data_IF_051613744849
#
_entry.id   IF_051613744849
#
_cell.length_a   1.000
_cell.length_b   1.000
_cell.length_c   1.000
_cell.angle_alpha   90.00
_cell.angle_beta   90.00
_cell.angle_gamma   90.00
#
_symmetry.space_group_name_H-M   'P 1'
#
loop_
_entity.id
_entity.type
_entity.pdbx_description
1 polymer ?
#
# COMPACT_ATOMS: atom_id res chain seq x y z
N UNK A 1 -68.95 -22.13 -45.10
CA UNK A 1 -67.06 -21.75 -45.52
C UNK A 1 -67.16 -21.15 -44.19
N UNK A 2 -66.48 -21.63 -43.57
CA UNK A 2 -65.45 -21.43 -41.97
C UNK A 2 -63.82 -21.17 -42.24
N UNK A 3 -63.71 -20.01 -42.67
CA UNK A 3 -61.77 -19.49 -42.82
C UNK A 3 -62.03 -19.54 -41.54
N UNK A 4 -60.71 -20.87 -41.07
CA UNK A 4 -59.26 -20.54 -40.35
C UNK A 4 -58.55 -19.65 -40.17
N UNK A 5 -58.33 -18.80 -39.19
CA UNK A 5 -57.24 -17.52 -39.65
C UNK A 5 -56.14 -18.88 -38.36
N UNK A 6 -54.87 -18.83 -38.81
CA UNK A 6 -54.19 -19.18 -38.36
C UNK A 6 -53.22 -18.00 -37.79
N UNK A 7 -53.00 -18.14 -36.35
CA UNK A 7 -52.15 -16.80 -35.94
C UNK A 7 -51.00 -17.79 -35.24
N UNK A 8 -49.69 -17.11 -36.12
CA UNK A 8 -48.63 -17.14 -35.97
C UNK A 8 -47.67 -16.16 -34.59
N UNK A 9 -47.51 -17.39 -33.74
CA UNK A 9 -46.66 -16.35 -32.63
C UNK A 9 -44.97 -16.50 -32.86
N UNK A 10 -44.87 -15.31 -33.44
CA UNK A 10 -43.41 -15.26 -33.37
C UNK A 10 -43.00 -14.96 -31.70
N UNK A 11 -42.17 -15.89 -31.24
CA UNK A 11 -41.40 -15.76 -29.99
C UNK A 11 -40.26 -15.17 -30.40
N UNK A 12 -39.82 -14.09 -29.39
CA UNK A 12 -38.46 -12.88 -29.64
C UNK A 12 -37.77 -13.60 -28.72
N UNK A 13 -36.70 -14.28 -28.75
CA UNK A 13 -35.80 -14.66 -27.92
C UNK A 13 -34.79 -13.18 -27.89
N UNK A 14 -34.87 -12.93 -26.52
CA UNK A 14 -34.03 -11.92 -26.40
C UNK A 14 -32.57 -12.46 -25.91
N UNK A 15 -31.25 -12.44 -26.74
CA UNK A 15 -30.25 -13.25 -26.00
C UNK A 15 -29.52 -11.61 -24.96
N UNK A 16 -29.63 -12.11 -23.96
CA UNK A 16 -28.99 -11.09 -23.19
C UNK A 16 -27.49 -11.39 -23.16
N UNK A 17 -26.85 -10.65 -23.90
CA UNK A 17 -25.20 -10.46 -23.80
C UNK A 17 -24.95 -9.87 -22.49
N UNK A 18 -24.53 -10.86 -21.83
CA UNK A 18 -23.57 -10.76 -20.25
C UNK A 18 -22.13 -10.41 -20.72
N UNK A 19 -21.78 -9.23 -21.37
CA UNK A 19 -20.53 -8.41 -21.34
C UNK A 19 -19.74 -8.72 -19.82
N UNK A 20 -18.81 -9.90 -19.63
CA UNK A 20 -17.65 -9.75 -18.89
C UNK A 20 -17.19 -8.37 -19.07
N UNK A 21 -17.17 -7.60 -18.06
CA UNK A 21 -16.54 -6.44 -17.76
C UNK A 21 -15.14 -6.91 -17.11
N UNK A 22 -13.93 -6.55 -18.00
CA UNK A 22 -12.48 -7.17 -17.26
C UNK A 22 -12.46 -5.87 -17.01
N UNK A 23 -12.29 -5.13 -15.75
CA UNK A 23 -12.17 -3.87 -14.61
C UNK A 23 -10.31 -4.53 -15.42
N UNK A 24 -9.36 -3.38 -16.47
CA UNK A 24 -8.43 -2.92 -15.84
C UNK A 24 -7.60 -2.49 -14.74
N UNK A 25 -7.65 -2.55 -14.01
CA UNK A 25 -6.73 -2.24 -12.68
C UNK A 25 -5.88 -1.61 -13.21
N UNK A 26 -5.67 -0.43 -13.27
CA UNK A 26 -4.62 0.63 -12.98
C UNK A 26 -3.01 0.05 -12.43
N UNK A 27 -2.07 -0.71 -12.65
CA UNK A 27 -0.93 -1.20 -12.53
C UNK A 27 -0.46 0.42 -11.77
N UNK A 28 -0.42 0.87 -10.25
CA UNK A 28 0.65 2.03 -9.70
C UNK A 28 2.36 1.63 -10.36
N UNK A 29 2.71 2.79 -10.91
CA UNK A 29 4.01 2.73 -11.08
C UNK A 29 5.24 2.67 -10.18
N UNK A 30 5.66 1.97 -9.86
CA UNK A 30 7.08 1.63 -8.79
C UNK A 30 7.07 3.11 -8.43
N UNK A 31 6.96 4.06 -8.00
CA UNK A 31 7.50 5.25 -7.55
C UNK A 31 9.15 5.10 -6.34
N UNK A 32 9.80 6.60 -7.00
CA UNK A 32 11.26 6.47 -6.19
C UNK A 32 11.26 7.52 -4.98
N UNK A 33 11.35 7.40 -4.14
CA UNK A 33 11.10 8.67 -2.83
C UNK A 33 12.13 8.91 -2.49
N UNK A 34 12.79 9.72 -2.40
CA UNK A 34 14.20 10.65 -2.39
C UNK A 34 14.13 11.22 -0.59
N UNK A 35 15.50 10.12 -0.08
CA UNK A 35 15.64 11.01 1.17
C UNK A 35 16.94 11.40 1.31
N UNK A 36 17.55 12.88 1.42
CA UNK A 36 18.42 13.42 1.40
C UNK A 36 18.97 13.00 3.00
N UNK A 37 21.18 12.90 2.84
CA UNK A 37 21.38 12.86 4.06
C UNK A 37 21.74 14.71 4.58
N UNK A 38 21.43 15.20 5.39
CA UNK A 38 21.76 16.64 5.62
C UNK A 38 22.36 16.44 7.26
N UNK A 39 23.79 16.97 7.04
CA UNK A 39 24.44 17.37 8.35
C UNK A 39 24.48 15.23 8.98
N UNK A 40 23.53 15.56 10.20
CA UNK A 40 23.47 14.20 11.15
C UNK A 40 21.52 14.24 11.12
N UNK A 41 21.14 14.40 10.06
CA UNK A 41 19.76 13.79 9.99
C UNK A 41 19.59 13.29 8.24
N UNK A 42 18.23 12.46 8.47
CA UNK A 42 17.94 12.26 6.62
C UNK A 42 17.16 13.31 6.60
N UNK A 43 16.36 13.48 5.91
CA UNK A 43 15.53 14.57 5.26
C UNK A 43 14.71 14.15 3.63
N UNK A 44 13.23 13.88 4.06
CA UNK A 44 12.26 13.50 5.16
C UNK A 44 12.91 12.82 5.92
N UNK A 45 12.87 12.81 7.50
CA UNK A 45 13.05 11.62 8.36
C UNK A 45 11.98 10.54 8.56
N UNK A 46 11.18 10.60 7.92
CA UNK A 46 9.50 10.15 7.87
C UNK A 46 9.12 10.45 6.41
N UNK A 47 8.57 9.10 5.90
CA UNK A 47 7.97 8.57 4.76
C UNK A 47 7.07 7.69 4.71
N UNK A 48 6.14 8.27 3.91
CA UNK A 48 4.99 6.98 3.54
C UNK A 48 5.36 6.30 2.13
N UNK A 49 5.13 5.05 1.84
CA UNK A 49 5.47 4.59 0.51
C UNK A 49 4.44 3.58 -0.09
N UNK A 50 4.23 2.90 -1.34
CA UNK A 50 3.74 1.88 -1.17
C UNK A 50 4.41 0.86 -1.52
N UNK A 51 3.94 -0.69 -1.12
CA UNK A 51 5.42 -1.48 -1.66
C UNK A 51 5.27 -1.57 -2.98
N UNK A 52 6.17 -2.17 -3.39
CA UNK A 52 7.08 -1.89 -4.76
C UNK A 52 7.70 -0.84 -4.92
N UNK A 53 7.55 0.36 -4.09
CA UNK A 53 8.07 1.56 -4.58
C UNK A 53 9.63 1.56 -4.15
N UNK A 54 10.28 2.45 -4.01
CA UNK A 54 11.75 2.68 -3.99
C UNK A 54 11.97 3.70 -3.08
N UNK A 55 12.65 2.97 -2.02
CA UNK A 55 13.51 4.58 -1.22
C UNK A 55 14.79 4.81 -1.64
N UNK A 56 15.32 6.07 -1.78
CA UNK A 56 16.24 6.16 -2.38
C UNK A 56 17.47 7.16 -1.38
N UNK A 57 18.08 6.83 -0.54
CA UNK A 57 19.28 8.33 0.05
C UNK A 57 20.02 8.12 -0.39
N UNK A 58 20.19 10.05 -0.62
CA UNK A 58 21.46 10.69 -1.01
C UNK A 58 22.06 11.12 -0.54
N UNK A 59 23.58 10.85 -0.12
CA UNK A 59 24.98 11.48 -0.13
C UNK A 59 25.14 12.80 0.14
N UNK A 60 25.63 13.79 0.86
CA UNK A 60 26.00 15.29 1.00
C UNK A 60 27.14 15.38 1.17
N UNK A 61 27.67 14.45 2.97
CA UNK A 61 28.92 14.71 3.17
C UNK A 61 29.36 13.86 3.96
N UNK A 62 30.12 13.63 4.64
CA UNK A 62 30.19 12.85 6.06
C UNK A 62 30.68 11.31 5.39
N UNK A 63 30.68 10.68 6.61
CA UNK A 63 30.66 8.75 6.62
C UNK A 63 29.27 8.61 7.32
N UNK A 64 28.22 8.07 6.92
CA UNK A 64 27.34 7.83 7.42
C UNK A 64 26.75 6.14 6.70
N UNK A 65 25.88 5.59 7.25
CA UNK A 65 24.99 4.77 6.55
C UNK A 65 23.65 4.24 6.59
N UNK A 66 23.00 4.13 5.95
CA UNK A 66 21.46 3.50 6.06
C UNK A 66 21.62 1.89 6.61
N UNK A 67 20.76 1.89 7.41
CA UNK A 67 20.88 0.76 8.51
C UNK A 67 19.31 0.31 9.07
N UNK A 68 18.24 -0.76 8.84
CA UNK A 68 17.64 -0.91 8.93
C UNK A 68 18.12 -1.59 10.72
N UNK A 69 16.14 -1.23 11.28
CA UNK A 69 16.60 -1.72 13.04
C UNK A 69 16.26 -0.61 13.76
N UNK A 70 16.18 -0.97 15.00
CA UNK A 70 15.82 0.10 16.25
C UNK A 70 17.00 -0.42 17.23
N UNK A 71 16.94 0.93 18.23
CA UNK A 71 17.24 1.17 19.21
C UNK A 71 19.29 1.45 18.87
N UNK A 72 19.61 1.89 17.67
CA UNK A 72 20.69 1.43 17.02
C UNK A 72 21.51 0.21 17.22
N UNK A 73 20.37 -1.02 16.46
CA UNK A 73 20.98 -2.26 16.89
C UNK A 73 20.27 -2.24 15.13
N UNK A 74 21.10 -3.14 13.82
CA UNK A 74 20.61 -3.55 12.74
C UNK A 74 19.65 -5.11 13.20
N UNK A 75 19.17 -5.21 12.29
CA UNK A 75 17.84 -6.14 12.32
C UNK A 75 17.97 -7.43 11.60
N UNK A 76 19.08 -6.73 10.38
CA UNK A 76 19.40 -7.99 9.55
C UNK A 76 18.52 -8.74 8.40
N UNK A 77 17.49 -7.48 8.14
CA UNK A 77 16.24 -7.66 7.91
C UNK A 77 16.36 -7.37 6.14
N UNK A 78 16.24 -5.86 6.09
CA UNK A 78 15.73 -5.31 5.66
C UNK A 78 17.39 -4.48 4.72
N UNK A 79 17.88 -3.76 5.36
CA UNK A 79 19.31 -3.47 4.61
C UNK A 79 20.62 -2.52 5.65
N UNK A 80 21.72 -2.53 5.30
CA UNK A 80 22.81 -2.35 5.74
C UNK A 80 23.54 -1.39 4.55
N UNK A 81 23.48 -0.30 4.33
CA UNK A 81 24.18 0.35 3.16
C UNK A 81 25.31 1.15 3.42
N UNK A 82 26.21 1.35 2.93
CA UNK A 82 27.33 2.78 2.77
C UNK A 82 26.60 3.95 2.73
N UNK A 83 26.57 5.44 2.70
CA UNK A 83 26.46 5.89 2.54
C UNK A 83 27.82 7.44 2.77
N UNK A 84 28.37 7.41 2.02
CA UNK A 84 29.81 8.46 1.74
C UNK A 84 29.78 8.68 0.57
N UNK A 85 31.08 9.12 0.20
CA UNK A 85 31.81 9.58 -1.01
C UNK A 85 32.38 8.48 -1.97
N UNK A 86 32.70 7.68 -1.57
CA UNK A 86 31.82 5.91 -2.92
C UNK A 86 30.83 5.23 -3.07
N UNK A 87 29.87 5.83 -1.81
CA UNK A 87 28.58 5.28 -2.33
C UNK A 87 27.48 6.80 -1.63
N UNK A 88 27.51 8.00 -3.00
CA UNK A 88 26.61 9.02 -3.05
C UNK A 88 24.97 8.39 -2.92
N UNK A 89 25.21 6.98 -3.38
CA UNK A 89 23.68 6.70 -2.79
C UNK A 89 23.25 5.45 -2.26
N UNK A 90 21.97 4.99 -1.41
CA UNK A 90 21.70 4.09 -1.26
C UNK A 90 20.37 3.50 -2.05
N UNK A 91 19.80 2.49 -1.86
CA UNK A 91 18.66 2.32 -2.39
C UNK A 91 18.01 0.90 -2.05
N UNK A 92 16.44 1.09 -1.69
CA UNK A 92 15.61 -0.24 -0.85
C UNK A 92 14.51 -0.04 -1.53
N UNK A 93 14.23 -1.31 -2.58
CA UNK A 93 13.14 -1.91 -3.12
C UNK A 93 11.84 -2.02 -1.98
N UNK A 94 10.93 -1.91 -1.73
CA UNK A 94 10.01 -2.55 -0.96
C UNK A 94 9.31 -3.58 -1.02
N UNK A 95 9.27 -4.49 -0.56
CA UNK A 95 8.74 -5.59 -1.26
C UNK A 95 7.16 -5.99 -1.25
N UNK A 96 6.72 -6.46 -2.04
CA UNK A 96 4.86 -6.05 -2.95
C UNK A 96 4.62 -6.69 -1.71
N UNK A 97 4.59 -7.69 -0.88
CA UNK A 97 3.87 -8.43 -0.05
C UNK A 97 4.24 -8.02 1.59
N UNK A 98 4.97 -6.38 1.62
CA UNK A 98 5.25 -5.78 2.76
C UNK A 98 4.29 -4.41 3.08
N UNK A 99 4.10 -4.45 4.67
CA UNK A 99 3.07 -3.37 4.83
C UNK A 99 3.73 -3.52 6.49
N UNK A 100 3.49 -2.08 6.81
CA UNK A 100 3.96 -1.90 8.12
C UNK A 100 5.04 -0.61 8.41
N UNK A 101 5.89 -0.60 9.23
CA UNK A 101 6.98 0.32 9.61
C UNK A 101 8.33 -0.26 9.33
N UNK A 102 9.38 0.63 8.47
CA UNK A 102 10.60 0.08 9.03
C UNK A 102 11.27 1.32 9.27
N UNK A 103 11.62 0.85 11.13
CA UNK A 103 13.00 2.11 11.28
C UNK A 103 13.99 2.19 10.76
N UNK A 104 14.83 2.94 10.84
CA UNK A 104 16.25 3.12 10.24
C UNK A 104 17.25 3.83 10.83
N UNK A 105 18.99 3.78 11.21
CA UNK A 105 19.45 4.62 11.80
C UNK A 105 20.71 5.02 10.80
N UNK A 106 21.57 6.01 11.08
CA UNK A 106 23.19 5.88 10.51
C UNK A 106 23.96 5.43 11.64
N UNK A 107 24.44 4.33 11.93
CA UNK A 107 24.95 3.41 12.55
C UNK A 107 26.18 4.12 13.37
N UNK A 108 27.02 5.31 12.28
CA UNK A 108 28.05 5.80 13.61
C UNK A 108 27.09 7.08 14.39
N UNK A 109 26.16 7.37 13.69
CA UNK A 109 25.53 8.84 14.39
C UNK A 109 24.13 8.63 14.96
N UNK A 110 23.67 7.08 15.25
CA UNK A 110 22.55 6.60 15.77
C UNK A 110 22.17 7.19 17.31
N UNK A 111 23.37 7.55 17.91
CA UNK A 111 23.24 8.04 19.44
C UNK A 111 23.28 9.59 19.80
N UNK A 112 23.57 10.13 18.41
CA UNK A 112 23.45 11.66 18.31
C UNK A 112 21.77 11.55 17.82
N UNK A 113 20.57 10.74 17.29
CA UNK A 113 19.52 10.64 16.78
C UNK A 113 19.51 10.90 15.46
N UNK A 114 20.58 10.63 14.35
CA UNK A 114 20.46 10.32 13.18
C UNK A 114 19.51 8.82 12.43
N UNK A 115 18.13 9.33 13.11
CA UNK A 115 17.24 8.31 12.75
C UNK A 115 16.03 8.30 11.32
N UNK A 116 15.40 7.29 11.36
CA UNK A 116 14.46 7.97 10.37
C UNK A 116 13.28 6.61 10.37
N UNK A 117 12.16 6.97 9.28
CA UNK A 117 10.86 6.07 9.66
C UNK A 117 10.43 5.88 8.31
N UNK A 118 10.37 4.73 7.94
CA UNK A 118 9.68 4.44 6.47
C UNK A 118 8.08 3.27 6.83
N UNK A 119 7.42 4.20 6.41
CA UNK A 119 5.86 3.27 6.75
C UNK A 119 4.96 3.07 5.37
N UNK A 120 5.38 2.04 5.22
CA UNK A 120 4.43 1.07 4.04
C UNK A 120 3.30 1.21 3.87
N UNK A 121 2.08 1.47 3.37
CA UNK A 121 1.06 1.58 3.20
C UNK A 121 0.46 -0.05 3.00
N UNK A 122 -0.49 -0.51 3.69
CA UNK A 122 -1.00 -1.87 3.22
C UNK A 122 -1.82 -1.46 1.56
N UNK A 123 -1.17 -2.63 0.99
CA UNK A 123 -2.03 -2.82 -0.50
C UNK A 123 -3.28 -2.78 -0.92
N UNK A 124 -3.78 -3.31 0.97
CA UNK A 124 -5.07 -3.86 0.79
C UNK A 124 -5.83 -2.68 2.37
N UNK A 125 -6.17 -1.74 2.04
CA UNK A 125 -6.34 -0.83 3.38
C UNK A 125 -7.79 -1.53 3.76
N UNK A 126 -8.54 -2.54 3.26
CA UNK A 126 -9.91 -2.98 3.75
C UNK A 126 -9.43 -4.25 4.64
N UNK A 127 -8.33 -4.77 4.70
CA UNK A 127 -7.79 -6.18 5.42
C UNK A 127 -7.13 -5.64 6.66
N UNK A 128 -8.22 -5.10 7.68
CA UNK A 128 -7.79 -4.35 9.12
C UNK A 128 -7.16 -5.56 10.12
N UNK A 129 -8.03 -7.18 9.75
CA UNK A 129 -6.98 -7.98 10.67
C UNK A 129 -5.67 -8.24 10.35
N UNK A 130 -5.00 -7.84 8.96
CA UNK A 130 -3.54 -8.60 8.49
C UNK A 130 -3.56 -9.79 8.05
N UNK A 131 -4.63 -10.54 7.94
CA UNK A 131 -4.72 -12.05 7.74
C UNK A 131 -4.52 -12.02 5.97
N UNK A 132 -4.45 -10.99 5.12
CA UNK A 132 -4.25 -10.92 3.56
C UNK A 132 -5.69 -11.50 2.86
N UNK A 133 -6.68 -11.50 3.81
CA UNK A 133 -8.26 -11.82 2.86
C UNK A 133 -8.85 -10.17 3.39
N UNK A 134 -9.83 -9.90 2.72
CA UNK A 134 -10.58 -8.83 2.85
C UNK A 134 -12.06 -10.16 3.39
N UNK A 135 -12.42 -10.13 4.61
CA UNK A 135 -13.58 -10.88 4.79
C UNK A 135 -14.63 -10.48 5.49
N UNK A 136 -15.66 -11.26 6.63
CA UNK A 136 -16.25 -10.73 7.15
C UNK A 136 -15.86 -10.50 8.09
N UNK A 137 -14.56 -10.63 9.23
CA UNK A 137 -13.84 -10.51 10.05
C UNK A 137 -13.89 -8.44 9.78
N UNK A 138 -13.23 -8.38 8.87
CA UNK A 138 -12.75 -7.01 8.59
C UNK A 138 -13.85 -5.90 8.33
N UNK A 139 -15.52 -6.52 7.72
CA UNK A 139 -16.46 -5.91 7.92
C UNK A 139 -16.79 -6.02 8.66
N UNK A 140 -17.15 -6.77 9.84
CA UNK A 140 -17.01 -6.22 11.31
C UNK A 140 -16.46 -5.28 12.06
N UNK A 141 -15.39 -5.29 11.77
CA UNK A 141 -14.38 -4.02 12.12
C UNK A 141 -14.51 -2.80 11.72
N UNK A 142 -14.96 -2.94 10.10
CA UNK A 142 -15.41 -1.60 9.48
C UNK A 142 -16.85 -1.06 10.11
N UNK A 143 -17.69 -2.06 10.09
CA UNK A 143 -19.38 -1.77 11.28
C UNK A 143 -19.07 -0.90 12.37
N UNK A 144 -17.73 -1.73 13.17
CA UNK A 144 -17.77 -1.25 14.48
C UNK A 144 -16.84 0.20 14.55
N UNK A 145 -16.25 0.26 13.77
CA UNK A 145 -15.61 1.77 13.78
C UNK A 145 -17.04 2.99 12.81
N UNK A 146 -17.65 2.34 12.86
CA UNK A 146 -18.83 2.94 11.99
C UNK A 146 -18.87 4.82 12.76
N UNK A 147 -18.38 5.92 11.69
CA UNK A 147 -18.55 7.45 12.32
C UNK A 147 -16.94 7.65 12.78
N UNK A 148 -15.97 7.15 13.02
CA UNK A 148 -15.16 7.30 13.53
C UNK A 148 -13.81 7.30 12.08
N UNK A 149 -12.25 7.35 12.22
CA UNK A 149 -11.50 7.77 11.57
C UNK A 149 -11.02 5.84 11.26
N UNK A 150 -11.37 5.13 12.20
CA UNK A 150 -10.79 3.94 12.49
C UNK A 150 -10.78 2.86 11.52
N UNK A 151 -11.91 2.70 10.51
CA UNK A 151 -12.24 2.21 9.68
C UNK A 151 -12.39 3.45 8.34
N UNK A 152 -11.68 3.73 7.92
CA UNK A 152 -11.47 4.93 7.07
C UNK A 152 -10.70 3.79 5.98
N UNK A 153 -11.15 3.47 4.93
CA UNK A 153 -10.51 2.86 3.25
C UNK A 153 -10.24 3.63 2.44
N UNK A 154 -11.01 4.69 1.81
CA UNK A 154 -10.92 5.87 1.25
C UNK A 154 -10.33 7.08 1.19
N UNK A 155 -9.66 6.82 2.74
CA UNK A 155 -8.63 8.00 3.26
C UNK A 155 -9.08 9.58 3.21
N UNK A 156 -10.63 9.71 4.19
CA UNK A 156 -11.14 10.69 3.77
C UNK A 156 -11.55 11.09 5.39
N UNK A 157 -10.90 10.13 6.22
CA UNK A 157 -11.02 10.73 7.64
C UNK A 157 -11.86 10.05 8.43
N UNK A 158 -13.26 9.64 7.32
CA UNK A 158 -13.87 9.22 8.41
C UNK A 158 -15.02 7.25 7.83
N UNK A 159 -15.90 7.19 8.65
CA UNK A 159 -16.07 5.38 8.45
C UNK A 159 -17.47 5.42 7.85
N UNK A 160 -17.75 5.79 6.89
CA UNK A 160 -19.20 5.76 6.03
C UNK A 160 -19.50 4.22 5.25
N UNK A 161 -20.58 5.24 4.18
CA UNK A 161 -20.99 4.13 2.89
C UNK A 161 -19.66 3.94 1.84
N UNK A 162 -18.95 4.56 1.31
CA UNK A 162 -17.76 4.86 1.08
C UNK A 162 -17.01 4.04 1.71
N UNK A 163 -16.60 3.92 2.54
CA UNK A 163 -15.65 2.76 2.99
C UNK A 163 -16.28 1.50 3.14
N UNK A 164 -17.78 1.36 3.41
CA UNK A 164 -18.28 -0.12 3.09
C UNK A 164 -18.42 -0.46 1.45
N UNK A 165 -18.20 0.57 0.73
CA UNK A 165 -18.52 0.12 -0.82
C UNK A 165 -16.84 0.16 -1.47
N UNK A 166 -16.44 0.32 -0.83
CA UNK A 166 -14.18 -0.15 -0.85
C UNK A 166 -14.09 -1.42 -0.57
N UNK A 167 -14.31 -1.73 0.84
CA UNK A 167 -14.22 -3.01 1.63
C UNK A 167 -14.94 -4.10 0.72
N UNK A 168 -16.54 -3.50 0.20
CA UNK A 168 -17.04 -5.16 -0.68
C UNK A 168 -16.41 -5.42 -2.40
N UNK A 169 -15.65 -3.30 -3.04
CA UNK A 169 -15.06 -3.87 -4.13
C UNK A 169 -13.61 -4.71 -3.70
N UNK A 170 -13.09 -4.73 -2.50
CA UNK A 170 -11.77 -5.69 -2.19
C UNK A 170 -11.95 -7.04 -2.03
N UNK A 171 -13.01 -7.29 -1.68
CA UNK A 171 -13.83 -8.45 -0.95
C UNK A 171 -12.94 -10.12 -1.67
N UNK A 172 -12.24 -10.13 -0.74
CA UNK A 172 -11.18 -11.78 -0.94
C UNK A 172 -9.68 -11.37 -0.85
N UNK A 173 -9.00 -12.25 -1.59
CA UNK A 173 -7.65 -12.25 -0.99
C UNK A 173 -6.84 -10.99 -1.52
N UNK A 174 -5.94 -10.66 -0.80
CA UNK A 174 -5.05 -9.56 -0.94
C UNK A 174 -4.26 -9.62 -1.96
N UNK A 175 -3.75 -8.66 -3.06
CA UNK A 175 -2.71 -8.68 -4.57
C UNK A 175 -1.31 -9.22 -3.73
#
# INVERSE_FOLDING_TARGET
MRSSRIAIRMSVVSAVLLGTFVAVQPTALAAVHEVNQVGLTFDPAEITVAAGDTVRWNWSSGVHTVTSGVDCVHDGVHFDEPLNSGHTTAEYVIPGDFSGMIDYFCMPHCALGMTGIITVESPCPADFDGDSDVDTADLLFLLAAWGTADGDVDGDSDTDTADLLALLAAWGSCP
#
